data_IF_553259574682
#
_entry.id   IF_553259574682
#
_cell.length_a   1.000
_cell.length_b   1.000
_cell.length_c   1.000
_cell.angle_alpha   90.00
_cell.angle_beta   90.00
_cell.angle_gamma   90.00
#
_symmetry.space_group_name_H-M   'P 1'
#
loop_
_entity.id
_entity.type
_entity.pdbx_description
1 polymer ?
#
# COMPACT_ATOMS: atom_id res chain seq x y z
N UNK A 1 12.85 14.58 0.61
CA UNK A 1 12.75 13.87 1.60
C UNK A 1 12.03 12.31 1.50
N UNK A 2 12.01 11.17 1.25
CA UNK A 2 11.96 10.21 0.83
C UNK A 2 10.99 9.45 2.04
N UNK A 3 9.99 9.00 1.90
CA UNK A 3 9.22 8.38 2.79
C UNK A 3 8.26 7.66 2.46
N UNK A 4 7.96 6.25 3.26
CA UNK A 4 7.13 5.70 3.22
C UNK A 4 6.22 5.36 4.33
N UNK A 5 4.56 5.22 4.16
CA UNK A 5 3.86 5.23 4.68
C UNK A 5 3.14 4.22 5.06
N UNK A 6 2.82 3.70 6.63
CA UNK A 6 2.14 2.38 7.17
C UNK A 6 0.68 2.94 7.40
N UNK A 7 -0.54 2.42 6.97
CA UNK A 7 -1.79 2.23 7.32
C UNK A 7 -1.97 1.21 7.36
N UNK A 8 -1.95 1.13 9.52
CA UNK A 8 -2.22 0.42 10.60
C UNK A 8 -3.37 1.08 11.72
N UNK A 9 -3.40 1.93 11.37
CA UNK A 9 -4.67 2.83 12.39
C UNK A 9 -6.10 2.63 11.67
N UNK A 10 -6.91 2.50 12.55
CA UNK A 10 -8.69 2.48 11.99
C UNK A 10 -8.38 3.69 10.96
N UNK A 11 -9.51 3.68 9.84
CA UNK A 11 -9.77 4.19 8.63
C UNK A 11 -9.33 5.10 8.07
N UNK A 12 -7.97 4.89 8.20
CA UNK A 12 -6.44 5.68 7.63
C UNK A 12 -6.05 5.72 6.47
N UNK A 13 -6.76 4.68 5.70
CA UNK A 13 -7.05 4.45 4.13
C UNK A 13 -8.35 5.30 3.66
N UNK A 14 -9.18 5.61 4.32
CA UNK A 14 -10.21 6.16 4.17
C UNK A 14 -10.55 7.59 4.76
N UNK A 15 -9.62 7.75 5.38
CA UNK A 15 -9.51 9.22 5.55
C UNK A 15 -8.31 9.64 5.49
N UNK A 16 -7.20 9.91 5.96
CA UNK A 16 -6.13 10.14 6.05
C UNK A 16 -5.40 10.48 4.87
N UNK A 17 -5.15 8.75 3.97
CA UNK A 17 -5.26 8.61 3.19
C UNK A 17 -5.82 9.52 1.58
N UNK A 18 -7.63 9.37 1.58
CA UNK A 18 -8.27 9.88 0.47
C UNK A 18 -8.74 10.85 0.76
N UNK A 19 -8.54 11.59 1.88
CA UNK A 19 -9.00 13.07 2.20
C UNK A 19 -7.71 14.36 2.09
N UNK A 20 -6.93 13.99 2.62
CA UNK A 20 -5.28 14.57 2.19
C UNK A 20 -4.30 14.24 1.69
N UNK A 21 -3.51 12.94 1.82
CA UNK A 21 -2.26 12.76 0.99
C UNK A 21 -2.60 12.27 -0.11
N UNK A 22 -3.95 11.65 -0.73
CA UNK A 22 -3.81 11.73 -2.22
C UNK A 22 -4.03 13.12 -2.54
N UNK A 23 -4.85 13.47 -2.37
CA UNK A 23 -5.66 14.72 -3.15
C UNK A 23 -3.80 15.71 -3.14
N UNK A 24 -3.60 15.89 -1.91
CA UNK A 24 -2.12 16.35 -2.30
C UNK A 24 -1.03 16.34 -3.25
N UNK A 25 -0.90 14.47 -3.07
CA UNK A 25 -0.06 13.84 -4.16
C UNK A 25 -0.38 14.37 -5.91
N UNK A 26 -1.82 14.45 -5.88
CA UNK A 26 -2.15 14.46 -7.09
C UNK A 26 -2.04 16.20 -7.82
N UNK A 27 -2.25 16.77 -7.12
CA UNK A 27 -1.95 18.32 -7.11
C UNK A 27 -0.49 18.64 -7.19
N UNK A 28 0.25 17.58 -6.93
CA UNK A 28 2.19 17.87 -6.41
C UNK A 28 2.07 18.83 -5.67
N UNK A 29 1.47 18.93 -4.47
CA UNK A 29 1.46 20.14 -3.22
C UNK A 29 2.34 19.04 -2.02
N UNK A 30 2.11 17.79 -1.96
CA UNK A 30 2.94 16.94 -0.35
C UNK A 30 3.83 17.26 0.01
N UNK A 31 4.86 17.51 -0.74
CA UNK A 31 6.06 18.27 0.23
C UNK A 31 7.23 17.14 -0.23
N UNK A 32 7.30 15.62 -0.32
CA UNK A 32 7.74 14.46 -0.26
C UNK A 32 7.69 13.90 -1.37
N UNK A 33 8.96 12.69 -1.63
CA UNK A 33 8.36 11.70 -2.45
C UNK A 33 8.30 10.38 -1.40
N UNK A 34 6.89 10.36 -1.76
CA UNK A 34 6.62 8.80 -1.12
C UNK A 34 7.12 7.94 -1.87
N UNK A 35 7.48 6.80 -1.38
CA UNK A 35 8.30 5.76 -2.12
C UNK A 35 7.23 4.55 -2.23
N UNK A 36 6.77 4.63 -0.93
CA UNK A 36 5.73 3.26 -0.52
C UNK A 36 5.20 3.48 0.43
N UNK A 37 3.73 2.70 0.21
CA UNK A 37 2.57 2.72 0.99
C UNK A 37 2.45 1.07 1.52
N UNK A 38 2.25 0.97 2.40
CA UNK A 38 1.56 -0.69 3.32
C UNK A 38 0.33 -0.50 3.90
N UNK A 39 -0.28 -1.67 3.61
CA UNK A 39 -1.59 -1.58 3.99
C UNK A 39 -2.02 -2.73 4.72
N UNK A 40 -2.41 -2.27 6.50
CA UNK A 40 -2.83 -3.36 7.38
C UNK A 40 -4.49 -3.55 7.53
N UNK A 41 -4.49 -4.60 7.67
CA UNK A 41 -5.99 -4.76 8.08
C UNK A 41 -7.31 -4.27 7.49
N UNK A 42 -8.41 -3.49 7.57
CA UNK A 42 -9.43 -3.30 7.08
C UNK A 42 -8.88 -2.01 5.96
N UNK A 43 -7.89 -1.65 5.86
CA UNK A 43 -7.37 -0.48 5.00
C UNK A 43 -7.04 -0.73 4.05
N UNK A 44 -6.87 -2.14 3.25
CA UNK A 44 -7.09 -2.90 2.23
C UNK A 44 -8.33 -2.77 1.31
N UNK A 45 -8.78 -2.45 1.83
CA UNK A 45 -9.85 -2.54 1.40
C UNK A 45 -10.57 -1.44 0.23
N UNK A 46 -10.20 -0.56 0.41
CA UNK A 46 -9.87 1.00 -0.51
C UNK A 46 -8.91 0.66 -1.74
N UNK A 47 -8.22 -0.62 -1.98
CA UNK A 47 -7.70 -0.96 -2.81
C UNK A 47 -8.06 -2.13 -3.79
N UNK A 48 -9.61 -2.28 -3.41
CA UNK A 48 -10.29 -3.09 -4.30
C UNK A 48 -10.29 -2.77 -5.61
N UNK A 49 -10.22 -3.24 -6.84
CA UNK A 49 -10.72 -3.22 -8.28
C UNK A 49 -12.29 -2.87 -8.13
N UNK A 50 -12.07 -1.40 -9.08
CA UNK A 50 -13.22 -0.74 -8.42
C UNK A 50 -13.34 0.03 -7.75
N UNK A 51 -12.88 0.58 -6.88
CA UNK A 51 -12.80 1.57 -5.57
C UNK A 51 -12.59 2.90 -6.31
N UNK A 52 -13.27 3.69 -5.77
CA UNK A 52 -12.64 5.20 -6.41
C UNK A 52 -11.97 5.33 -5.68
N UNK A 53 -11.46 4.94 -4.38
CA UNK A 53 -10.30 5.73 -3.62
C UNK A 53 -8.57 4.84 -4.40
N UNK A 54 -8.66 3.77 -4.48
CA UNK A 54 -7.84 2.68 -5.09
C UNK A 54 -7.25 3.32 -6.82
N UNK A 55 -8.22 3.00 -7.48
CA UNK A 55 -8.07 3.80 -8.79
C UNK A 55 -6.89 4.76 -8.87
N UNK A 56 -7.52 5.87 -7.57
CA UNK A 56 -6.63 7.24 -7.78
C UNK A 56 -5.30 6.74 -7.67
N UNK A 57 -5.30 5.74 -6.24
CA UNK A 57 -3.87 5.77 -5.55
C UNK A 57 -3.47 5.12 -6.53
N UNK A 58 -3.99 3.44 -7.34
CA UNK A 58 -2.86 3.03 -8.45
C UNK A 58 -2.14 3.78 -9.40
N UNK A 59 -3.11 4.92 -9.75
CA UNK A 59 -2.37 5.72 -11.11
C UNK A 59 -1.50 6.94 -10.79
N UNK A 60 -1.36 7.41 -9.43
CA UNK A 60 -0.65 7.98 -8.79
C UNK A 60 0.38 7.33 -8.07
N UNK A 61 0.46 5.52 -8.40
CA UNK A 61 1.00 5.30 -7.89
C UNK A 61 2.23 4.97 -8.61
N UNK A 62 1.54 4.49 -9.93
CA UNK A 62 2.18 4.04 -11.41
C UNK A 62 2.87 5.41 -11.99
N UNK A 63 2.36 6.51 -11.85
CA UNK A 63 3.22 7.88 -11.75
C UNK A 63 4.53 8.19 -11.80
N UNK A 64 4.21 8.18 -10.45
CA UNK A 64 5.17 7.92 -9.22
C UNK A 64 6.59 7.09 -8.91
N UNK A 65 6.29 5.85 -9.39
CA UNK A 65 6.93 4.62 -8.76
C UNK A 65 6.38 4.20 -7.59
N UNK A 66 5.23 4.60 -6.86
CA UNK A 66 5.31 4.07 -5.63
C UNK A 66 5.23 3.03 -5.54
N UNK A 67 5.47 2.15 -4.32
CA UNK A 67 5.29 1.03 -4.34
C UNK A 67 3.75 0.21 -3.22
N UNK A 68 2.76 -0.53 -3.73
CA UNK A 68 1.53 -0.53 -3.11
C UNK A 68 1.29 -1.52 -2.56
N UNK A 69 2.03 -2.36 -1.47
CA UNK A 69 1.88 -3.34 -0.36
C UNK A 69 0.42 -3.52 0.64
N UNK A 70 -0.03 -4.40 0.37
CA UNK A 70 -0.91 -5.45 1.58
C UNK A 70 0.04 -6.32 2.18
N UNK A 71 -0.65 -6.33 3.11
CA UNK A 71 -0.35 -7.39 4.02
C UNK A 71 -1.03 -8.68 3.73
N UNK A 72 -0.06 -9.85 4.05
CA UNK A 72 -0.73 -11.58 2.96
C UNK A 72 -1.40 -11.85 3.67
N UNK A 73 -1.37 -11.83 5.82
CA UNK A 73 -2.66 -12.44 6.30
C UNK A 73 -3.58 -11.65 5.95
N UNK A 74 -3.96 -10.68 5.63
CA UNK A 74 -4.56 -8.86 5.86
C UNK A 74 -6.02 -9.95 4.47
N UNK A 75 -4.64 -9.56 3.78
CA UNK A 75 -5.90 -10.31 1.99
C UNK A 75 -6.02 -11.69 2.09
N UNK A 76 -5.51 -12.58 2.45
CA UNK A 76 -5.90 -13.93 2.31
C UNK A 76 -7.26 -13.87 3.17
N UNK A 77 -6.63 -13.18 4.67
CA UNK A 77 -8.31 -13.27 5.79
C UNK A 77 -9.72 -12.56 5.01
N UNK A 78 -9.44 -11.90 3.94
CA UNK A 78 -10.37 -10.83 3.36
C UNK A 78 -10.94 -11.71 1.73
N UNK A 79 -10.35 -12.48 1.60
CA UNK A 79 -10.22 -13.20 0.38
C UNK A 79 -9.64 -12.40 -1.07
N UNK A 80 -9.25 -11.45 -0.71
CA UNK A 80 -8.24 -10.46 -1.50
C UNK A 80 -6.90 -11.23 -1.88
N UNK A 81 -6.31 -12.50 -2.02
CA UNK A 81 -5.45 -12.96 -2.48
C UNK A 81 -5.56 -14.41 -2.15
N UNK A 82 -4.51 -14.79 -3.47
CA UNK A 82 -4.63 -16.24 -3.63
C UNK A 82 -3.29 -16.35 -2.48
N UNK A 83 -3.55 -17.80 -1.71
CA UNK A 83 -2.56 -18.14 -0.86
C UNK A 83 -3.22 -18.60 0.58
N UNK A 84 -2.16 -19.20 1.11
CA UNK A 84 -2.09 -19.46 2.73
C UNK A 84 -1.81 -19.01 3.65
N UNK A 85 -2.66 -18.72 4.82
CA UNK A 85 -1.48 -18.58 6.08
C UNK A 85 -0.21 -18.89 6.63
N UNK A 86 0.30 -20.43 5.96
CA UNK A 86 1.34 -20.80 6.39
C UNK A 86 2.73 -20.16 5.14
N UNK A 87 1.60 -18.91 4.22
CA UNK A 87 2.89 -18.58 3.28
C UNK A 87 3.31 -17.11 3.30
N UNK A 88 3.07 -16.72 4.37
CA UNK A 88 3.29 -15.29 5.09
C UNK A 88 4.82 -14.92 4.94
N UNK A 89 4.85 -13.90 4.43
CA UNK A 89 6.37 -14.08 4.54
C UNK A 89 7.28 -14.51 3.56
N UNK A 90 6.90 -15.47 3.10
CA UNK A 90 7.49 -16.18 1.94
C UNK A 90 7.38 -15.48 0.76
N UNK A 91 6.72 -14.03 0.59
CA UNK A 91 6.52 -13.63 -0.97
C UNK A 91 5.89 -14.57 -2.21
N UNK A 92 5.02 -16.04 -1.72
CA UNK A 92 4.46 -16.59 -2.64
C UNK A 92 3.03 -16.37 -2.52
N UNK A 93 2.11 -15.41 -1.90
CA UNK A 93 0.86 -14.88 -1.10
C UNK A 93 0.75 -14.38 -2.86
N UNK A 94 -0.34 -14.04 -3.59
CA UNK A 94 -0.59 -13.34 -4.93
C UNK A 94 -2.14 -12.67 -4.48
N UNK A 95 -1.79 -11.13 -5.15
CA UNK A 95 -3.33 -10.17 -4.70
C UNK A 95 -4.04 -10.51 -5.72
N UNK A 96 -5.19 -10.46 -5.26
CA UNK A 96 -6.36 -10.86 -5.95
C UNK A 96 -7.86 -9.84 -6.03
N UNK A 97 -8.17 -9.75 -7.53
CA UNK A 97 -9.35 -8.61 -7.06
C UNK A 97 -8.51 -6.87 -6.77
N UNK A 98 -7.66 -6.80 -6.65
CA UNK A 98 -7.58 -5.56 -6.40
C UNK A 98 -6.67 -4.48 -7.61
N UNK A 99 -6.82 -3.34 -7.69
CA UNK A 99 -6.56 -2.55 -8.46
C UNK A 99 -5.05 -2.64 -8.99
N UNK A 100 -4.61 -1.85 -10.44
CA UNK A 100 -2.96 -2.42 -10.83
C UNK A 100 -2.07 -1.55 -9.78
N UNK A 101 -0.93 -2.58 -10.12
CA UNK A 101 0.25 -2.79 -9.31
C UNK A 101 0.38 -3.00 -7.79
N UNK A 102 -0.34 -3.50 -7.40
CA UNK A 102 -0.94 -3.90 -5.75
C UNK A 102 -0.31 -4.96 -5.70
N UNK A 103 0.29 -5.32 -4.70
CA UNK A 103 1.44 -6.80 -4.70
C UNK A 103 1.04 -6.95 -3.27
N UNK A 104 0.86 -8.44 -3.02
CA UNK A 104 0.92 -9.23 -1.15
C UNK A 104 2.01 -8.70 -1.11
N UNK A 105 2.42 -8.45 0.10
CA UNK A 105 3.82 -8.86 1.03
C UNK A 105 3.67 -9.06 2.53
N UNK A 106 4.70 -9.65 3.01
CA UNK A 106 4.80 -9.09 5.12
C UNK A 106 6.16 -8.38 5.30
N UNK A 107 6.75 -7.95 5.96
CA UNK A 107 7.70 -7.22 6.34
C UNK A 107 9.18 -7.27 5.58
N UNK A 108 9.65 -8.96 5.69
CA UNK A 108 10.59 -8.85 4.56
C UNK A 108 10.49 -8.71 3.47
N UNK A 109 9.19 -8.74 2.43
CA UNK A 109 8.88 -8.08 1.15
C UNK A 109 9.20 -6.92 1.14
N UNK A 110 8.57 -6.29 1.91
CA UNK A 110 8.58 -4.43 2.65
C UNK A 110 9.92 -3.75 2.65
N UNK A 111 11.01 -4.60 3.56
CA UNK A 111 12.39 -4.70 3.63
C UNK A 111 13.18 -4.76 2.34
N UNK A 112 12.79 -5.94 1.80
CA UNK A 112 13.86 -6.38 0.68
C UNK A 112 13.71 -4.93 -0.51
N UNK A 113 12.34 -4.55 -0.91
CA UNK A 113 11.56 -3.96 -1.52
C UNK A 113 12.08 -2.21 -1.39
N UNK A 114 12.59 -2.27 0.18
CA UNK A 114 12.87 -0.69 0.30
C UNK A 114 14.82 -0.68 0.73
N UNK A 115 14.90 -1.77 0.37
CA UNK A 115 16.16 -1.66 1.22
C UNK A 115 17.28 -1.02 0.54
N UNK A 116 17.43 -0.83 -0.82
CA UNK A 116 17.73 0.28 -1.95
C UNK A 116 17.66 1.52 -2.10
N UNK A 117 16.57 2.30 -1.53
CA UNK A 117 15.71 3.14 -1.42
C UNK A 117 15.82 4.07 -0.05
N UNK A 118 17.10 5.26 -0.42
CA UNK A 118 17.42 5.97 0.88
C UNK A 118 16.00 6.83 1.04
N UNK A 119 15.25 6.26 2.43
CA UNK A 119 14.53 5.84 2.96
C UNK A 119 14.90 7.26 3.90
N UNK A 120 14.39 8.27 4.14
CA UNK A 120 14.27 9.11 5.63
C UNK A 120 13.53 9.14 6.45
N UNK A 121 12.46 8.37 6.12
CA UNK A 121 11.24 7.89 6.83
C UNK A 121 10.14 7.11 6.79
N UNK A 122 9.78 5.92 7.74
CA UNK A 122 8.65 5.49 7.58
C UNK A 122 7.22 6.06 9.37
N UNK A 123 6.18 6.31 8.06
CA UNK A 123 5.29 6.88 9.25
C UNK A 123 3.96 5.65 8.99
N UNK A 124 3.95 5.27 10.44
CA UNK A 124 3.12 4.79 10.54
C UNK A 124 1.32 5.88 11.01
N UNK A 125 0.40 5.32 10.23
CA UNK A 125 -0.82 6.06 10.09
C UNK A 125 -1.94 5.45 10.48
#
# INVERSE_FOLDING_TARGET
MKVAYVFATNMASTFKLATMILPQLEQGIHGVDVVGMMFFDDNIFCLRAGDPIGERVAKVAKEKGILLMVCDQCAVRRGLAEGTFDQCGTGSVKAKGMVEGVVTGCFPQLYETLKNIQLDQVITL
#
